data_IF_028249981909
#
_entry.id   IF_028249981909
#
_cell.length_a   1.000
_cell.length_b   1.000
_cell.length_c   1.000
_cell.angle_alpha   90.00
_cell.angle_beta   90.00
_cell.angle_gamma   90.00
#
_symmetry.space_group_name_H-M   'P 1'
#
loop_
_entity.id
_entity.type
_entity.pdbx_description
1 polymer ?
#
# COMPACT_ATOMS: atom_id res chain seq x y z
N UNK A 1 -10.25 -2.74 -29.14
CA UNK A 1 -10.56 -1.60 -28.48
C UNK A 1 -10.21 -1.39 -27.72
N UNK A 2 -9.49 -1.25 -26.35
CA UNK A 2 -9.79 -1.02 -24.91
C UNK A 2 -9.22 0.05 -24.35
N UNK A 3 -7.78 0.14 -24.99
CA UNK A 3 -6.69 1.46 -24.53
C UNK A 3 -7.61 2.95 -24.23
N UNK A 4 -9.00 3.42 -25.22
CA UNK A 4 -9.17 4.86 -25.01
C UNK A 4 -10.41 5.14 -23.97
N UNK A 5 -10.70 3.93 -23.28
CA UNK A 5 -12.33 4.15 -22.65
C UNK A 5 -12.07 3.78 -21.47
N UNK A 6 -10.85 3.75 -20.97
CA UNK A 6 -10.26 3.30 -19.55
C UNK A 6 -10.72 4.33 -18.45
N UNK A 7 -10.74 5.74 -18.80
CA UNK A 7 -10.99 7.42 -18.31
C UNK A 7 -12.62 7.86 -18.66
N UNK A 8 -12.72 6.73 -19.41
CA UNK A 8 -13.98 7.40 -19.83
C UNK A 8 -15.23 6.29 -18.68
N UNK A 9 -14.32 4.87 -18.54
CA UNK A 9 -15.77 4.61 -17.69
C UNK A 9 -14.59 4.01 -16.32
N UNK A 10 -15.07 3.93 -15.26
CA UNK A 10 -14.37 4.20 -14.09
C UNK A 10 -14.88 2.61 -13.68
N UNK A 11 -13.33 2.15 -13.25
CA UNK A 11 -13.08 0.93 -12.89
C UNK A 11 -14.06 0.77 -11.33
N UNK A 12 -14.81 0.20 -11.05
CA UNK A 12 -15.40 0.49 -9.71
C UNK A 12 -15.11 -1.23 -9.30
N UNK A 13 -13.66 -0.80 -8.43
CA UNK A 13 -13.43 -1.71 -7.51
C UNK A 13 -14.59 -2.74 -6.28
N UNK A 14 -14.67 -3.89 -6.25
CA UNK A 14 -15.17 -4.25 -5.18
C UNK A 14 -14.67 -4.15 -3.77
N UNK A 15 -15.61 -3.50 -2.92
CA UNK A 15 -14.56 -3.04 -1.51
C UNK A 15 -14.19 -4.37 -0.34
N UNK A 16 -14.46 -5.51 -0.97
CA UNK A 16 -13.53 -6.77 -0.68
C UNK A 16 -12.24 -6.82 -1.16
N UNK A 17 -11.99 -6.27 -2.28
CA UNK A 17 -10.64 -6.38 -2.97
C UNK A 17 -9.91 -5.38 -2.82
N UNK A 18 -10.46 -3.79 -2.42
CA UNK A 18 -9.72 -3.18 -1.79
C UNK A 18 -8.57 -3.11 -0.95
N UNK A 19 -9.03 -4.02 -0.28
CA UNK A 19 -8.12 -4.36 0.85
C UNK A 19 -6.83 -4.90 0.26
N UNK A 20 -6.96 -5.91 -0.65
CA UNK A 20 -6.28 -6.72 -1.34
C UNK A 20 -4.99 -5.44 -1.84
N UNK A 21 -5.29 -4.77 -2.89
CA UNK A 21 -4.80 -3.69 -3.55
C UNK A 21 -3.73 -3.05 -2.78
N UNK A 22 -3.93 -3.22 -1.69
CA UNK A 22 -2.88 -2.46 -0.66
C UNK A 22 -1.08 -3.23 -0.26
N UNK A 23 -1.00 -4.74 -0.50
CA UNK A 23 0.10 -5.17 -0.46
C UNK A 23 0.75 -4.19 -1.72
N UNK A 24 0.26 -4.54 -2.97
CA UNK A 24 1.24 -4.58 -4.23
C UNK A 24 1.20 -2.73 -4.86
N UNK A 25 0.31 -2.21 -4.04
CA UNK A 25 0.84 -0.66 -3.82
C UNK A 25 1.87 -0.23 -3.18
N UNK A 26 1.80 -0.76 -1.75
CA UNK A 26 2.99 -0.85 -0.61
C UNK A 26 3.99 -1.45 -1.22
N UNK A 27 4.24 -2.52 -1.78
CA UNK A 27 5.03 -3.33 -2.76
C UNK A 27 6.07 -1.77 -3.82
N UNK A 28 5.27 -1.30 -4.84
CA UNK A 28 5.10 -0.43 -5.40
C UNK A 28 6.71 0.61 -4.95
N UNK A 29 5.64 1.19 -4.27
CA UNK A 29 6.37 2.57 -3.31
C UNK A 29 7.53 1.99 -2.52
N UNK A 30 7.37 0.80 -2.19
CA UNK A 30 8.58 0.43 -1.57
C UNK A 30 9.68 0.02 -2.56
N UNK A 31 9.46 -0.51 -3.93
CA UNK A 31 10.64 -0.49 -4.99
C UNK A 31 11.22 0.91 -4.54
N UNK A 32 10.07 1.43 -5.65
CA UNK A 32 10.38 2.73 -6.26
C UNK A 32 11.74 3.84 -5.21
N UNK A 33 10.94 3.60 -4.16
CA UNK A 33 11.66 4.34 -2.73
C UNK A 33 13.38 3.95 -2.49
N UNK A 34 12.81 2.44 -2.54
CA UNK A 34 14.62 1.94 -1.77
C UNK A 34 15.31 2.24 -3.26
N UNK A 35 14.87 1.65 -4.14
CA UNK A 35 15.86 1.98 -5.67
C UNK A 35 16.31 2.86 -5.99
N UNK A 36 15.82 4.42 -5.88
CA UNK A 36 16.67 5.67 -6.02
C UNK A 36 17.95 5.66 -4.31
N UNK A 37 17.20 5.21 -3.24
CA UNK A 37 18.46 5.61 -2.10
C UNK A 37 19.27 4.47 -1.44
N UNK A 38 19.13 3.44 -2.60
CA UNK A 38 20.24 2.31 -1.95
C UNK A 38 21.81 2.71 -2.53
N UNK A 39 22.62 2.15 -1.32
CA UNK A 39 23.73 2.01 -1.62
C UNK A 39 24.46 1.03 -1.77
N UNK A 40 23.69 -0.58 -1.77
CA UNK A 40 23.67 -1.36 -1.76
C UNK A 40 22.92 -2.30 -2.00
N UNK A 41 22.98 -2.57 -3.68
CA UNK A 41 22.15 -3.83 -4.39
C UNK A 41 21.80 -5.21 -3.82
N UNK A 42 22.69 -5.49 -3.02
CA UNK A 42 22.87 -6.89 -2.50
C UNK A 42 21.36 -7.08 -0.92
N UNK A 43 21.41 -5.59 -0.44
CA UNK A 43 20.66 -5.97 0.22
C UNK A 43 18.91 -5.17 0.00
N UNK A 44 19.01 -4.90 -0.95
CA UNK A 44 17.56 -4.58 -1.67
C UNK A 44 16.47 -5.02 -2.05
N UNK A 45 16.15 -6.40 -1.98
CA UNK A 45 15.28 -7.25 -1.67
C UNK A 45 14.68 -6.93 -0.28
N UNK A 46 15.56 -7.32 0.81
CA UNK A 46 15.01 -7.28 2.36
C UNK A 46 14.67 -6.18 2.88
N UNK A 47 15.32 -4.90 2.38
CA UNK A 47 15.16 -3.67 2.70
C UNK A 47 13.44 -3.15 1.89
N UNK A 48 13.56 -3.55 1.00
CA UNK A 48 12.05 -3.47 0.46
C UNK A 48 10.82 -4.19 0.77
N UNK A 49 10.98 -5.35 1.77
CA UNK A 49 10.30 -6.19 2.57
C UNK A 49 10.22 -5.80 3.86
N UNK A 50 11.07 -5.36 4.45
CA UNK A 50 11.24 -4.38 5.38
C UNK A 50 10.66 -3.15 5.56
N UNK A 51 10.76 -2.36 4.21
CA UNK A 51 9.92 -1.33 4.58
C UNK A 51 8.29 -1.65 4.30
N UNK A 52 7.96 -2.27 3.40
CA UNK A 52 6.84 -2.84 3.01
C UNK A 52 6.01 -3.24 4.26
N UNK A 53 6.73 -4.11 5.38
CA UNK A 53 6.08 -4.38 6.19
C UNK A 53 6.30 -3.10 7.66
N UNK A 54 7.38 -2.10 7.40
CA UNK A 54 6.67 -1.06 8.37
C UNK A 54 6.11 -0.18 7.87
N UNK A 55 5.19 0.04 6.40
CA UNK A 55 4.11 0.77 6.05
C UNK A 55 2.93 -0.02 6.42
N UNK A 56 2.37 -1.50 6.31
CA UNK A 56 1.33 -1.85 6.18
C UNK A 56 1.03 -1.92 7.87
N UNK A 57 2.54 -1.94 8.37
CA UNK A 57 2.65 -2.04 10.52
C UNK A 57 1.66 -0.88 10.40
N UNK A 58 1.92 0.58 10.27
CA UNK A 58 1.81 1.32 10.22
C UNK A 58 0.30 2.02 9.81
N UNK A 59 -0.20 1.18 8.93
CA UNK A 59 -1.49 1.46 8.53
C UNK A 59 -2.86 0.69 9.33
N UNK A 60 -2.21 -0.31 10.01
CA UNK A 60 -2.96 -1.28 10.94
C UNK A 60 -2.63 -0.43 12.33
N UNK A 61 -1.76 -0.18 12.73
CA UNK A 61 -1.45 0.94 13.82
C UNK A 61 -2.74 2.29 13.81
N UNK A 62 -2.96 2.74 12.50
CA UNK A 62 -3.92 3.91 12.83
C UNK A 62 -5.24 3.72 12.30
N UNK A 63 -5.46 2.66 11.79
CA UNK A 63 -6.88 1.95 11.49
C UNK A 63 -7.24 1.63 13.43
N UNK A 64 -6.76 0.73 13.58
CA UNK A 64 -6.70 0.45 15.25
C UNK A 64 -7.10 1.83 16.01
N UNK A 65 -6.09 2.76 16.04
CA UNK A 65 -6.51 4.07 16.93
C UNK A 65 -7.77 4.88 16.19
N UNK A 66 -7.71 4.84 15.26
CA UNK A 66 -9.00 5.55 14.66
C UNK A 66 -10.20 4.18 15.27
N UNK A 67 -10.08 3.15 14.66
CA UNK A 67 -11.21 2.75 15.77
C UNK A 67 -11.25 2.81 17.03
N UNK A 68 -10.55 2.78 18.10
CA UNK A 68 -10.43 2.82 19.42
C UNK A 68 -10.94 3.96 19.62
N UNK A 69 -10.84 5.25 18.82
CA UNK A 69 -11.48 6.30 18.97
C UNK A 69 -13.20 6.48 18.70
N UNK A 70 -13.29 5.82 17.52
CA UNK A 70 -14.66 5.80 17.46
C UNK A 70 -15.57 4.85 18.71
N UNK A 71 -15.04 4.38 19.17
CA UNK A 71 -15.65 3.27 19.93
C UNK A 71 -15.90 4.32 20.99
N UNK A 72 -14.78 5.22 21.72
CA UNK A 72 -14.82 6.03 22.51
C UNK A 72 -15.72 7.10 22.78
N UNK A 73 -16.19 7.73 21.43
CA UNK A 73 -17.14 8.83 21.03
C UNK A 73 -18.72 8.42 20.94
N UNK A 74 -18.77 7.14 20.83
CA UNK A 74 -20.36 6.06 21.05
C UNK A 74 -20.11 5.67 21.98
#
# INVERSE_FOLDING_TARGET
MIAWTIFYNPMIIPQNLVLWLLPPLCLSVAVVYKTIRVNNLRKLPVEIIVLMAYMIGGLIILGGILWAVQLLLI
#
